data_IF_442820415647
#
_entry.id   IF_442820415647
#
_cell.length_a   1.000
_cell.length_b   1.000
_cell.length_c   1.000
_cell.angle_alpha   90.00
_cell.angle_beta   90.00
_cell.angle_gamma   90.00
#
_symmetry.space_group_name_H-M   'P 1'
#
loop_
_entity.id
_entity.type
_entity.pdbx_description
1 polymer ?
#
# COMPACT_ATOMS: atom_id res chain seq x y z
N UNK A 1 7.71 -21.65 -5.52
CA UNK A 1 7.85 -21.86 -3.99
C UNK A 1 6.38 -20.81 -3.32
N UNK A 2 5.86 -21.19 -2.47
CA UNK A 2 4.73 -21.17 -1.58
C UNK A 2 5.17 -20.15 -1.04
N UNK A 3 4.16 -18.56 -0.65
CA UNK A 3 4.72 -17.71 0.21
C UNK A 3 4.26 -18.09 1.92
N UNK A 4 4.79 -18.63 2.63
CA UNK A 4 4.35 -19.18 4.09
C UNK A 4 5.43 -18.62 5.01
N UNK A 5 4.83 -17.08 5.17
CA UNK A 5 6.18 -16.36 6.32
C UNK A 5 5.38 -17.21 7.72
N UNK A 6 4.42 -17.76 8.10
CA UNK A 6 4.19 -18.65 9.03
C UNK A 6 4.45 -19.96 9.56
N UNK A 7 5.18 -20.50 8.53
CA UNK A 7 5.60 -21.79 8.63
C UNK A 7 4.77 -22.96 9.12
N UNK A 8 3.25 -22.60 8.58
CA UNK A 8 1.94 -22.98 9.25
C UNK A 8 1.23 -23.78 8.04
N UNK A 9 1.64 -23.60 6.64
CA UNK A 9 0.98 -23.93 5.72
C UNK A 9 0.25 -25.10 5.68
N UNK A 10 1.13 -26.27 6.30
CA UNK A 10 0.50 -27.67 6.24
C UNK A 10 -1.17 -27.41 7.04
N UNK A 11 -0.83 -26.64 8.10
CA UNK A 11 -2.26 -26.81 9.21
C UNK A 11 -3.24 -26.42 8.52
N UNK A 12 -2.56 -24.81 8.80
CA UNK A 12 -3.40 -23.70 8.29
C UNK A 12 -3.61 -22.65 7.34
N UNK A 13 -3.28 -23.35 6.04
CA UNK A 13 -3.13 -23.23 4.29
C UNK A 13 -2.52 -21.73 4.23
N UNK A 14 -3.04 -21.54 3.01
CA UNK A 14 -2.31 -20.43 2.38
C UNK A 14 -2.63 -18.92 3.64
N UNK A 15 -1.35 -18.27 4.06
CA UNK A 15 -1.58 -17.36 4.78
C UNK A 15 -2.08 -17.14 5.97
N UNK A 16 -2.62 -18.21 6.61
CA UNK A 16 -3.21 -18.88 7.63
C UNK A 16 -4.66 -18.18 7.48
N UNK A 17 -5.08 -18.40 6.82
CA UNK A 17 -6.70 -18.29 6.16
C UNK A 17 -7.78 -18.66 7.27
N UNK A 18 -8.82 -18.28 6.90
CA UNK A 18 -10.12 -18.63 8.02
C UNK A 18 -11.00 -20.06 7.81
N UNK A 19 -10.60 -19.97 6.10
CA UNK A 19 -11.32 -21.02 5.88
C UNK A 19 -10.19 -22.42 5.68
N UNK A 20 -8.66 -22.28 5.80
CA UNK A 20 -7.82 -23.15 5.79
C UNK A 20 -7.26 -23.49 4.25
N UNK A 21 -8.22 -22.79 3.41
CA UNK A 21 -7.80 -23.19 2.04
C UNK A 21 -6.43 -23.10 1.65
N UNK A 22 -5.76 -24.51 0.95
CA UNK A 22 -4.34 -24.31 0.46
C UNK A 22 -4.41 -23.59 -0.54
N UNK A 23 -5.28 -23.33 -1.60
CA UNK A 23 -5.38 -22.84 -2.72
C UNK A 23 -5.15 -21.39 -2.85
N UNK A 24 -3.98 -20.59 -3.29
CA UNK A 24 -3.91 -19.47 -3.04
C UNK A 24 -5.28 -18.78 -4.00
N UNK A 25 -5.45 -19.25 -5.10
CA UNK A 25 -6.74 -18.97 -6.20
C UNK A 25 -7.87 -18.43 -5.16
N UNK A 26 -8.69 -19.37 -4.25
CA UNK A 26 -9.21 -19.51 -3.59
C UNK A 26 -9.38 -18.33 -2.55
N UNK A 27 -8.19 -18.22 -1.84
CA UNK A 27 -7.87 -17.31 -0.92
C UNK A 27 -7.91 -15.63 -1.38
N UNK A 28 -7.36 -15.46 -2.80
CA UNK A 28 -7.34 -14.30 -3.12
C UNK A 28 -9.25 -13.77 -3.54
N UNK A 29 -9.82 -14.72 -4.09
CA UNK A 29 -11.08 -14.91 -4.68
C UNK A 29 -12.17 -14.28 -3.20
N UNK A 30 -12.00 -14.67 -2.23
CA UNK A 30 -12.13 -14.95 -0.73
C UNK A 30 -11.71 -13.13 -0.23
N UNK A 31 -10.73 -13.11 -0.20
CA UNK A 31 -9.97 -12.06 -0.22
C UNK A 31 -10.74 -10.39 -0.88
N UNK A 32 -10.86 -10.61 -2.22
CA UNK A 32 -11.48 -9.73 -3.17
C UNK A 32 -13.02 -9.95 -2.97
N UNK A 33 -13.75 -10.56 -2.49
CA UNK A 33 -15.24 -10.27 -2.10
C UNK A 33 -15.17 -9.80 -0.72
N UNK A 34 -13.87 -10.33 0.04
CA UNK A 34 -14.46 -9.52 1.79
C UNK A 34 -14.39 -7.85 1.13
N UNK A 35 -13.18 -7.28 0.54
CA UNK A 35 -13.02 -6.07 0.10
C UNK A 35 -13.98 -5.84 -0.21
N UNK A 36 -14.74 -5.65 -1.60
CA UNK A 36 -16.43 -5.29 -2.37
C UNK A 36 -17.14 -5.10 -1.01
N UNK A 37 -17.47 -5.99 -0.06
CA UNK A 37 -18.11 -6.24 0.94
C UNK A 37 -18.02 -4.96 2.10
N UNK A 38 -16.21 -4.58 2.31
CA UNK A 38 -16.12 -3.91 3.25
C UNK A 38 -15.53 -2.37 2.95
N UNK A 39 -15.70 -1.82 1.55
CA UNK A 39 -15.38 -0.71 1.00
C UNK A 39 -16.09 0.41 1.98
N UNK A 40 -17.43 0.39 1.80
CA UNK A 40 -17.96 1.17 2.63
C UNK A 40 -18.25 1.50 3.52
N UNK A 41 -17.63 0.36 4.84
CA UNK A 41 -17.66 0.30 5.81
C UNK A 41 -16.34 1.19 6.47
N UNK A 42 -15.30 0.73 5.71
CA UNK A 42 -13.87 1.40 5.33
C UNK A 42 -13.76 3.05 5.71
N UNK A 43 -14.70 3.51 3.82
CA UNK A 43 -14.73 4.53 3.76
C UNK A 43 -15.23 5.55 4.74
N UNK A 44 -16.53 4.83 5.23
CA UNK A 44 -17.63 5.37 6.35
C UNK A 44 -16.20 5.68 7.42
N UNK A 45 -15.46 4.75 7.97
CA UNK A 45 -14.66 5.18 8.98
C UNK A 45 -13.60 6.05 8.86
N UNK A 46 -13.34 6.22 7.71
CA UNK A 46 -11.99 7.14 6.97
C UNK A 46 -12.82 8.92 7.02
N UNK A 47 -13.60 8.64 6.71
CA UNK A 47 -14.23 10.15 6.72
C UNK A 47 -14.77 10.58 7.67
N UNK A 48 -14.98 9.47 8.73
CA UNK A 48 -14.96 10.36 10.20
C UNK A 48 -14.01 10.80 10.69
N UNK A 49 -13.04 10.40 10.62
CA UNK A 49 -11.47 10.55 11.34
C UNK A 49 -11.21 12.57 10.89
N UNK A 50 -10.95 12.95 12.10
CA UNK A 50 -10.56 14.49 11.76
C UNK A 50 -9.22 14.43 11.10
N UNK A 51 -8.31 13.65 11.21
CA UNK A 51 -6.77 13.39 10.35
C UNK A 51 -6.67 11.63 10.99
N UNK A 52 -5.62 11.34 9.67
CA UNK A 52 -5.63 9.92 9.74
C UNK A 52 -4.23 9.33 10.33
N UNK A 53 -4.30 8.46 11.24
CA UNK A 53 -3.22 7.93 11.65
C UNK A 53 -2.75 6.01 11.39
N UNK A 54 -1.73 5.61 11.77
CA UNK A 54 -1.25 4.24 11.71
C UNK A 54 -2.68 3.51 11.89
N UNK A 55 -3.47 3.85 12.99
CA UNK A 55 -4.11 3.01 13.68
C UNK A 55 -5.21 3.14 12.62
N UNK A 56 -5.60 3.79 11.51
CA UNK A 56 -6.63 3.94 10.57
C UNK A 56 -6.37 3.42 9.36
N UNK A 57 -4.93 2.75 9.04
CA UNK A 57 -4.78 2.43 8.33
C UNK A 57 -4.75 0.67 8.21
N UNK A 58 -4.38 0.64 9.84
CA UNK A 58 -4.69 -0.91 10.97
C UNK A 58 -5.81 -1.18 10.27
N UNK A 59 -7.18 -0.36 10.82
CA UNK A 59 -8.57 -0.45 11.44
C UNK A 59 -8.39 -0.62 9.46
N UNK A 60 -8.78 0.14 8.73
CA UNK A 60 -9.17 -0.37 7.09
C UNK A 60 -8.88 -1.46 7.19
N UNK A 61 -7.47 -2.18 6.84
CA UNK A 61 -7.20 -3.64 6.88
C UNK A 61 -7.94 -4.63 7.70
N UNK A 62 -8.26 -4.12 9.13
CA UNK A 62 -8.76 -5.33 9.65
C UNK A 62 -10.53 -5.19 9.06
N UNK A 63 -10.95 -4.25 8.43
CA UNK A 63 -12.28 -3.95 8.10
C UNK A 63 -12.84 -4.14 6.91
N UNK A 64 -11.82 -4.45 5.91
CA UNK A 64 -11.69 -5.46 4.74
C UNK A 64 -11.68 -6.57 4.70
N UNK A 65 -11.18 -7.11 5.42
CA UNK A 65 -10.46 -9.02 5.86
C UNK A 65 -10.62 -9.47 6.73
N UNK A 66 -10.98 -8.76 8.14
CA UNK A 66 -11.14 -10.18 8.77
C UNK A 66 -12.16 -10.69 9.14
N UNK A 67 -12.99 -11.05 7.62
CA UNK A 67 -13.66 -12.22 7.38
C UNK A 67 -12.77 -13.61 6.77
N UNK A 68 -11.04 -12.68 6.23
CA UNK A 68 -10.79 -13.75 5.58
C UNK A 68 -9.25 -14.15 6.47
N UNK A 69 -8.67 -12.88 7.32
CA UNK A 69 -7.48 -13.51 7.94
C UNK A 69 -7.72 -13.07 9.13
N UNK A 70 -7.38 -14.16 9.96
CA UNK A 70 -7.55 -13.97 11.58
C UNK A 70 -6.26 -13.03 12.33
N UNK A 71 -5.17 -12.72 11.50
CA UNK A 71 -4.32 -11.82 11.61
C UNK A 71 -4.71 -10.29 11.28
N UNK A 72 -6.01 -10.11 10.45
CA UNK A 72 -6.40 -8.60 10.00
C UNK A 72 -6.22 -7.14 10.81
N UNK A 73 -5.48 -6.58 10.26
CA UNK A 73 -5.42 -5.23 11.07
C UNK A 73 -3.81 -5.47 12.10
N UNK A 74 -3.29 -6.80 12.06
CA UNK A 74 -1.82 -6.94 12.59
C UNK A 74 -0.89 -6.66 11.20
N UNK A 75 -0.08 -6.24 11.32
CA UNK A 75 0.99 -5.90 10.40
C UNK A 75 1.98 -6.71 10.67
N UNK A 76 2.96 -6.73 9.39
CA UNK A 76 4.58 -7.67 9.54
C UNK A 76 5.19 -7.77 10.67
N UNK A 77 5.32 -6.37 11.54
CA UNK A 77 5.82 -6.66 12.69
C UNK A 77 5.15 -7.24 13.42
N UNK A 78 3.80 -7.30 13.87
CA UNK A 78 3.36 -8.35 14.94
C UNK A 78 3.90 -9.64 13.51
N UNK A 79 2.94 -9.84 12.90
CA UNK A 79 3.24 -11.41 12.22
C UNK A 79 4.30 -12.04 11.52
N UNK A 80 5.34 -11.14 11.15
CA UNK A 80 6.07 -11.51 10.16
C UNK A 80 7.64 -10.98 10.60
N UNK A 81 8.10 -10.28 11.74
CA UNK A 81 9.19 -9.67 12.01
C UNK A 81 10.31 -9.96 11.96
N UNK A 82 10.32 -11.42 11.66
CA UNK A 82 11.53 -12.05 10.99
C UNK A 82 12.12 -12.13 9.43
N UNK A 83 11.26 -11.49 8.61
CA UNK A 83 11.39 -11.41 7.15
C UNK A 83 11.44 -10.20 6.24
N UNK A 84 12.25 -10.65 5.26
CA UNK A 84 12.22 -9.01 4.47
C UNK A 84 11.00 -9.57 3.37
N UNK A 85 10.71 -8.47 3.22
CA UNK A 85 9.29 -8.66 2.16
C UNK A 85 9.43 -7.92 1.03
N UNK A 86 9.72 -7.90 -0.56
CA UNK A 86 10.13 -7.65 -1.70
C UNK A 86 9.02 -8.14 -2.97
N UNK A 87 9.25 -6.60 -3.70
CA UNK A 87 8.61 -7.15 -4.70
C UNK A 87 9.51 -6.36 -6.32
N UNK A 88 9.52 -7.52 -7.23
CA UNK A 88 11.19 -7.06 -7.89
C UNK A 88 12.55 -7.22 -6.88
N UNK A 89 13.08 -5.65 -7.39
CA UNK A 89 13.95 -5.24 -6.61
C UNK A 89 14.25 -4.86 -5.58
N UNK A 90 12.78 -3.92 -5.09
CA UNK A 90 12.25 -2.98 -3.98
C UNK A 90 12.31 -4.00 -3.05
N UNK A 91 13.46 -4.24 -1.75
CA UNK A 91 12.66 -5.00 -0.68
C UNK A 91 11.92 -3.25 0.20
N UNK A 92 10.45 -4.12 0.43
CA UNK A 92 9.67 -2.95 1.38
C UNK A 92 10.54 -2.25 2.83
N UNK A 93 9.63 -1.63 3.37
CA UNK A 93 10.30 -1.06 4.85
C UNK A 93 10.37 -2.21 5.61
N UNK A 94 11.85 -2.80 6.32
CA UNK A 94 11.81 -3.59 7.41
C UNK A 94 10.34 -3.55 8.21
N UNK A 95 10.38 -4.40 9.47
CA UNK A 95 9.61 -4.71 10.13
C UNK A 95 9.10 -3.52 10.98
N UNK A 96 10.41 -3.60 11.65
CA UNK A 96 10.79 -2.15 12.47
C UNK A 96 10.25 -0.95 11.83
N UNK A 97 10.62 -0.64 10.52
CA UNK A 97 10.52 1.03 10.09
C UNK A 97 8.82 1.18 9.51
N UNK A 98 8.13 0.05 9.38
CA UNK A 98 6.68 -0.08 9.00
C UNK A 98 5.85 1.03 9.50
N UNK A 99 5.87 1.49 10.63
CA UNK A 99 4.92 2.46 11.37
C UNK A 99 5.45 3.84 11.20
N UNK A 100 7.06 3.88 10.45
CA UNK A 100 7.65 4.93 10.82
C UNK A 100 7.76 5.84 8.76
N UNK A 101 7.48 4.90 7.74
CA UNK A 101 7.18 4.82 6.74
C UNK A 101 5.65 5.06 6.53
N UNK A 102 4.60 4.87 7.15
CA UNK A 102 3.52 5.05 7.28
C UNK A 102 2.81 6.57 7.72
N UNK A 103 3.78 6.49 9.40
CA UNK A 103 3.51 7.85 9.14
C UNK A 103 3.85 8.82 8.96
N UNK A 104 4.98 8.61 8.06
CA UNK A 104 5.15 9.80 7.10
C UNK A 104 4.33 9.83 5.70
N UNK A 105 4.02 9.01 5.04
CA UNK A 105 3.24 8.75 4.03
C UNK A 105 1.94 9.57 4.33
N UNK A 106 1.51 9.39 5.55
CA UNK A 106 -0.10 10.23 6.00
C UNK A 106 0.69 11.67 6.45
N UNK A 107 1.57 11.91 6.82
CA UNK A 107 2.18 13.13 7.12
C UNK A 107 2.05 13.70 6.21
N UNK A 108 2.79 13.55 4.49
CA UNK A 108 2.90 14.18 3.72
C UNK A 108 1.68 14.17 2.71
N UNK A 109 0.19 13.12 2.75
CA UNK A 109 -0.57 13.35 2.32
C UNK A 109 -2.05 13.80 2.78
N UNK A 110 -1.52 13.91 4.23
CA UNK A 110 -2.03 15.31 4.63
C UNK A 110 -2.26 16.96 4.82
N UNK A 111 -1.00 17.01 4.26
CA UNK A 111 -0.72 18.14 3.42
C UNK A 111 -1.60 18.10 2.34
N UNK A 112 -2.21 18.85 2.06
CA UNK A 112 -3.43 19.34 1.00
C UNK A 112 -2.56 19.77 -0.04
N UNK A 113 -1.59 20.64 -0.27
CA UNK A 113 -1.11 21.06 -1.53
C UNK A 113 -0.16 19.88 -1.96
N UNK A 114 1.05 19.68 -1.27
CA UNK A 114 1.66 18.18 -1.35
C UNK A 114 0.78 17.05 -1.84
N UNK A 115 -0.48 16.89 -1.24
CA UNK A 115 -1.37 15.86 -2.02
C UNK A 115 -2.30 16.03 -3.34
N UNK A 116 -2.26 17.61 -3.41
CA UNK A 116 -2.73 17.55 -4.44
C UNK A 116 -1.70 18.18 -5.75
N UNK A 117 -0.57 18.30 -5.14
CA UNK A 117 0.23 18.23 -6.77
C UNK A 117 1.33 16.92 -6.94
N UNK A 118 1.59 16.28 -5.89
CA UNK A 118 2.45 14.92 -5.70
C UNK A 118 1.83 13.63 -5.05
N UNK A 119 0.06 13.43 -5.66
CA UNK A 119 -0.88 11.88 -5.10
C UNK A 119 0.04 10.68 -5.57
N UNK A 120 0.84 10.83 -6.71
CA UNK A 120 1.87 9.77 -7.04
C UNK A 120 2.44 9.24 -6.04
N UNK A 121 3.72 10.39 -5.74
CA UNK A 121 4.48 10.23 -4.64
C UNK A 121 4.09 9.86 -3.10
N UNK A 122 2.76 10.71 -2.67
CA UNK A 122 2.33 9.78 -1.75
C UNK A 122 2.03 8.46 -1.87
N UNK A 123 1.01 7.80 -3.20
CA UNK A 123 1.16 6.88 -3.36
C UNK A 123 2.60 5.63 -2.63
N UNK A 124 3.19 6.25 -3.57
CA UNK A 124 4.72 5.38 -3.34
C UNK A 124 5.00 5.42 -1.69
N UNK A 125 5.21 6.33 -1.18
CA UNK A 125 5.09 6.23 0.25
C UNK A 125 4.63 5.75 1.03
N UNK A 126 3.50 5.12 0.82
CA UNK A 126 2.28 4.25 1.43
C UNK A 126 2.81 2.52 0.88
N UNK A 127 2.85 2.75 -0.33
CA UNK A 127 3.04 1.56 -0.63
C UNK A 127 4.61 1.09 -0.29
N UNK A 128 5.88 2.16 0.07
CA UNK A 128 7.01 1.32 0.20
C UNK A 128 6.62 0.93 2.05
N UNK A 129 5.79 1.46 2.78
CA UNK A 129 5.15 0.94 3.61
C UNK A 129 5.15 -0.46 4.30
N UNK A 130 4.14 -1.01 2.92
CA UNK A 130 3.82 -2.21 2.84
C UNK A 130 3.96 -2.99 4.00
N UNK A 131 2.27 -2.32 4.89
CA UNK A 131 2.33 -3.11 6.31
C UNK A 131 2.12 -4.54 6.10
N UNK A 132 1.28 -5.00 5.59
CA UNK A 132 0.39 -6.53 5.64
C UNK A 132 1.35 -7.30 4.76
N UNK A 133 0.92 -8.57 5.22
CA UNK A 133 0.92 -9.85 4.35
C UNK A 133 0.21 -10.10 3.26
N UNK A 134 -0.59 -9.08 2.91
CA UNK A 134 -1.53 -9.03 1.44
C UNK A 134 -2.83 -7.94 1.98
N UNK A 135 -3.27 -7.73 0.62
CA UNK A 135 -4.24 -6.85 1.22
C UNK A 135 -4.18 -5.17 1.35
N UNK A 136 -2.16 -4.80 1.17
CA UNK A 136 -1.64 -3.51 1.00
C UNK A 136 -2.11 -2.64 0.12
N UNK A 137 -2.26 -3.17 -1.22
CA UNK A 137 -3.07 -1.97 -2.09
C UNK A 137 -4.18 -1.91 -2.36
N UNK A 138 -4.90 -2.64 -2.00
CA UNK A 138 -6.54 -2.57 -1.49
C UNK A 138 -6.45 -1.62 -0.03
N UNK A 139 -5.73 -1.44 0.86
CA UNK A 139 -5.87 -0.88 1.68
C UNK A 139 -5.29 0.54 1.84
N UNK A 140 -4.66 0.89 1.03
CA UNK A 140 -3.28 1.69 0.97
C UNK A 140 -4.19 2.72 -0.46
N UNK A 141 -4.81 2.05 -1.26
CA UNK A 141 -5.79 3.03 -2.08
C UNK A 141 -6.82 3.73 -1.23
N UNK A 142 -8.01 3.23 -0.16
CA UNK A 142 -8.58 3.48 0.26
C UNK A 142 -7.91 4.96 1.16
N UNK A 143 -6.75 4.45 1.62
CA UNK A 143 -6.43 5.63 2.49
C UNK A 143 -5.92 6.56 1.60
N UNK A 144 -5.61 6.52 -0.03
CA UNK A 144 -5.32 7.70 -0.62
C UNK A 144 -6.40 8.87 -1.26
N UNK A 145 -7.10 7.92 -1.89
CA UNK A 145 -8.51 8.10 -1.83
C UNK A 145 -9.08 9.32 -0.89
N UNK A 146 -9.21 8.83 0.55
CA UNK A 146 -9.46 9.49 1.34
C UNK A 146 -8.44 10.83 1.47
N UNK A 147 -7.15 10.59 0.97
CA UNK A 147 -6.26 12.14 1.26
C UNK A 147 -6.45 13.11 0.44
N UNK A 148 -6.45 11.84 -1.11
CA UNK A 148 -7.05 13.16 -2.06
C UNK A 148 -8.07 13.97 -2.25
N UNK A 149 -9.23 13.47 -1.54
CA UNK A 149 -10.79 13.90 -1.52
C UNK A 149 -10.31 15.03 -0.60
N UNK A 150 -9.96 15.15 0.74
CA UNK A 150 -9.41 15.82 1.29
C UNK A 150 -8.80 17.41 0.54
N UNK A 151 -7.38 16.60 -0.16
CA UNK A 151 -6.90 17.77 -1.11
C UNK A 151 -7.80 18.48 -2.11
N UNK A 152 -9.19 18.15 -2.35
CA UNK A 152 -9.66 18.69 -3.07
C UNK A 152 -9.67 18.18 -4.55
N UNK A 153 -8.84 16.67 -4.42
CA UNK A 153 -9.22 15.95 -5.81
C UNK A 153 -9.39 14.67 -5.54
N UNK A 154 -9.74 14.06 -6.83
CA UNK A 154 -9.72 12.10 -6.92
C UNK A 154 -9.08 11.50 -8.22
N UNK A 155 -8.52 10.37 -7.68
CA UNK A 155 -8.20 9.44 -9.43
C UNK A 155 -9.17 8.75 -10.22
N UNK A 156 -9.43 9.19 -11.18
CA UNK A 156 -10.10 8.14 -11.99
C UNK A 156 -9.94 7.02 -12.10
N UNK A 157 -9.35 5.82 -10.93
CA UNK A 157 -9.00 4.33 -11.18
C UNK A 157 -9.94 3.62 -12.42
N UNK A 158 -10.96 4.11 -12.51
CA UNK A 158 -11.74 2.89 -13.90
C UNK A 158 -10.67 3.40 -14.82
N UNK A 159 -10.23 4.48 -14.91
CA UNK A 159 -9.65 4.67 -16.61
C UNK A 159 -8.58 4.41 -16.57
N UNK A 160 -7.56 3.65 -15.86
CA UNK A 160 -6.17 3.79 -15.08
C UNK A 160 -6.41 2.22 -16.21
N UNK A 161 -4.77 2.09 -16.32
CA UNK A 161 -4.63 0.76 -16.68
C UNK A 161 -3.65 0.09 -15.71
N UNK A 162 -3.67 -1.42 -15.50
CA UNK A 162 -3.53 -2.15 -14.30
C UNK A 162 -1.58 -2.56 -14.32
N UNK A 163 -1.14 -2.42 -16.25
CA UNK A 163 -0.01 -3.08 -16.13
C UNK A 163 0.97 -1.71 -15.98
N UNK A 164 0.20 -0.68 -16.76
CA UNK A 164 0.95 0.78 -16.48
C UNK A 164 0.61 1.34 -15.18
N UNK A 165 0.07 1.08 -14.50
CA UNK A 165 0.22 1.97 -12.88
C UNK A 165 1.04 1.39 -12.04
N UNK A 166 0.68 0.22 -12.44
CA UNK A 166 2.04 -0.78 -11.36
C UNK A 166 3.37 -1.09 -11.82
N UNK A 167 3.71 -0.46 -13.39
CA UNK A 167 5.06 0.12 -13.72
C UNK A 167 5.48 0.84 -13.21
N UNK A 168 4.82 1.94 -13.18
CA UNK A 168 5.07 3.27 -12.59
C UNK A 168 5.28 3.43 -11.37
N UNK A 169 4.64 2.76 -10.48
CA UNK A 169 4.36 2.67 -9.09
C UNK A 169 6.25 2.10 -8.51
N UNK A 170 6.21 0.57 -9.05
CA UNK A 170 7.66 0.34 -9.02
C UNK A 170 8.74 1.45 -9.80
N UNK A 171 7.87 2.02 -10.27
CA UNK A 171 9.70 2.65 -11.25
C UNK A 171 9.81 4.33 -9.77
N UNK A 172 8.52 4.45 -8.88
CA UNK A 172 8.55 5.33 -7.94
C UNK A 172 9.23 4.41 -6.87
N UNK A 173 8.93 3.34 -6.37
CA UNK A 173 9.64 2.47 -5.61
C UNK A 173 11.57 2.65 -5.48
N UNK A 174 11.71 2.80 -6.76
CA UNK A 174 13.19 2.23 -7.11
C UNK A 174 13.59 3.84 -6.81
N UNK A 175 13.16 4.70 -7.89
CA UNK A 175 13.07 6.29 -7.61
C UNK A 175 12.08 7.26 -6.71
N UNK A 176 12.38 7.27 -5.50
CA UNK A 176 11.23 7.91 -5.23
C UNK A 176 11.69 9.51 -5.38
N UNK A 177 10.22 10.32 -5.20
CA UNK A 177 10.03 12.11 -5.05
C UNK A 177 10.88 12.44 -6.89
N UNK A 178 10.51 11.21 -7.48
CA UNK A 178 11.40 11.51 -9.25
C UNK A 178 9.96 11.92 -9.79
N UNK A 179 8.69 11.71 -9.24
CA UNK A 179 7.85 12.22 -10.16
C UNK A 179 6.91 11.28 -11.24
N UNK A 180 7.63 10.10 -11.14
CA UNK A 180 7.57 9.14 -12.26
C UNK A 180 5.79 8.45 -11.85
N UNK A 181 5.38 8.05 -10.65
CA UNK A 181 4.03 7.78 -10.67
C UNK A 181 3.24 8.92 -10.67
N UNK A 182 3.43 10.49 -10.21
CA UNK A 182 2.71 11.54 -10.43
C UNK A 182 2.68 11.95 -11.74
N UNK A 183 3.14 11.68 -13.19
CA UNK A 183 3.51 12.01 -14.45
C UNK A 183 2.56 10.65 -14.80
N UNK A 184 2.18 9.76 -14.49
CA UNK A 184 1.20 8.91 -15.09
C UNK A 184 -0.20 8.93 -14.34
N UNK A 185 0.02 9.22 -13.30
CA UNK A 185 -1.74 9.53 -12.24
C UNK A 185 -2.18 10.83 -13.21
N UNK A 186 -1.62 12.06 -13.72
CA UNK A 186 -1.88 13.44 -13.50
C UNK A 186 -3.13 13.33 -14.85
N UNK A 187 -3.07 12.74 -16.23
CA UNK A 187 -4.46 12.33 -16.49
C UNK A 187 -5.71 11.77 -16.02
N UNK A 188 -5.71 11.38 -14.99
CA UNK A 188 -6.76 10.93 -14.09
C UNK A 188 -6.77 11.21 -13.34
N UNK A 189 -6.23 12.51 -13.01
CA UNK A 189 -6.85 13.66 -11.65
C UNK A 189 -7.99 14.34 -12.26
N UNK A 190 -9.05 14.56 -11.37
CA UNK A 190 -10.51 15.23 -11.33
C UNK A 190 -10.48 16.04 -9.83
N UNK A 191 -11.04 17.15 -10.47
CA UNK A 191 -11.43 18.03 -9.42
C UNK A 191 -12.01 17.15 -8.19
N UNK A 192 -12.50 17.53 -7.06
CA UNK A 192 -13.06 16.63 -5.78
C UNK A 192 -14.96 16.39 -6.09
N UNK A 193 -14.84 17.55 -6.85
CA UNK A 193 -16.21 17.91 -7.28
C UNK A 193 -17.10 16.98 -8.37
N UNK A 194 -16.10 16.92 -8.80
CA UNK A 194 -16.38 15.99 -10.52
C UNK A 194 -16.02 14.08 -10.10
N UNK A 195 -15.79 14.09 -9.27
CA UNK A 195 -15.76 13.16 -8.80
C UNK A 195 -16.70 12.26 -8.20
N UNK A 196 -17.57 10.59 -9.06
CA UNK A 196 -18.41 10.24 -8.54
C UNK A 196 -18.15 9.26 -7.12
N UNK A 197 -19.47 8.37 -6.60
CA UNK A 197 -18.81 7.47 -5.56
C UNK A 197 -17.56 7.02 -5.68
N UNK A 198 -16.38 7.25 -4.67
CA UNK A 198 -14.89 7.06 -4.36
C UNK A 198 -15.28 5.50 -4.26
N UNK A 199 -15.61 4.77 -3.77
CA UNK A 199 -16.21 3.48 -3.46
C UNK A 199 -16.21 2.71 -4.51
N UNK A 200 -17.04 3.40 -5.50
CA UNK A 200 -17.34 2.85 -7.12
C UNK A 200 -16.15 2.70 -7.98
N UNK A 201 -15.51 3.67 -8.08
CA UNK A 201 -14.25 4.21 -8.92
C UNK A 201 -13.15 3.15 -8.30
N UNK A 202 -13.15 2.64 -6.95
CA UNK A 202 -12.11 1.86 -6.18
C UNK A 202 -12.52 0.53 -6.46
N UNK A 203 -13.81 0.22 -6.94
CA UNK A 203 -14.31 -1.50 -6.86
C UNK A 203 -14.36 -1.62 -8.72
N UNK A 204 -14.17 -0.47 -9.17
CA UNK A 204 -14.16 -0.95 -10.66
C UNK A 204 -12.54 -0.56 -11.56
N UNK A 205 -11.40 0.08 -10.27
CA UNK A 205 -10.24 -0.01 -10.53
C UNK A 205 -9.54 -1.38 -11.18
N UNK A 206 -8.85 -1.45 -12.14
CA UNK A 206 -8.19 -2.60 -12.93
C UNK A 206 -7.09 -2.83 -11.87
N UNK A 207 -7.16 -4.53 -11.57
CA UNK A 207 -5.79 -5.00 -10.93
C UNK A 207 -5.57 -4.76 -9.50
N UNK A 208 -7.22 -4.42 -8.70
CA UNK A 208 -7.06 -5.06 -7.12
C UNK A 208 -7.98 -6.14 -7.36
N UNK A 209 -7.42 -7.23 -8.20
CA UNK A 209 -7.81 -8.55 -7.80
C UNK A 209 -6.84 -9.78 -7.08
N UNK A 210 -5.57 -8.97 -6.57
CA UNK A 210 -4.71 -9.30 -6.05
C UNK A 210 -3.70 -10.45 -6.87
N UNK A 211 -3.12 -10.60 -8.08
CA UNK A 211 -2.84 -11.67 -8.92
C UNK A 211 -1.08 -11.55 -8.80
N UNK A 212 -1.21 -10.08 -7.69
CA UNK A 212 0.79 -9.96 -8.09
C UNK A 212 1.07 -10.21 -6.58
N UNK A 213 1.92 -11.50 -6.03
CA UNK A 213 2.26 -12.06 -5.24
C UNK A 213 3.76 -11.54 -4.90
N UNK A 214 3.68 -11.03 -3.58
CA UNK A 214 4.90 -11.02 -2.69
C UNK A 214 5.85 -11.34 -2.92
N UNK A 215 7.11 -11.75 -2.67
CA UNK A 215 8.34 -12.34 -2.17
C UNK A 215 9.25 -12.20 -0.54
N UNK A 216 9.21 -13.68 -0.30
CA UNK A 216 10.18 -13.50 1.17
C UNK A 216 11.37 -13.51 0.67
N UNK A 217 11.99 -12.40 0.86
CA UNK A 217 13.35 -11.96 0.52
C UNK A 217 14.57 -13.11 1.12
N UNK A 218 14.12 -13.16 2.63
CA UNK A 218 15.33 -14.16 3.24
C UNK A 218 14.73 -13.15 4.80
N UNK A 219 15.78 -13.58 6.00
CA UNK A 219 15.66 -13.33 7.28
C UNK A 219 15.99 -12.00 7.44
N UNK A 220 15.30 -11.17 8.53
CA UNK A 220 16.19 -9.71 8.79
C UNK A 220 17.43 -9.85 9.57
N UNK A 221 17.23 -11.01 10.01
CA UNK A 221 18.51 -11.34 10.35
C UNK A 221 20.28 -11.56 9.97
N UNK A 222 19.91 -11.78 8.12
CA UNK A 222 21.07 -11.96 7.22
C UNK A 222 21.51 -10.77 6.95
N UNK A 223 22.63 -10.82 7.24
CA UNK A 223 23.74 -9.23 6.92
C UNK A 223 23.56 -8.87 5.77
N UNK A 224 23.64 -9.31 4.35
CA UNK A 224 23.78 -9.45 3.20
C UNK A 224 22.22 -8.66 2.89
N UNK A 225 20.58 -8.92 3.28
CA UNK A 225 19.87 -8.73 3.22
C UNK A 225 19.50 -7.18 3.83
N UNK A 226 20.18 -7.41 5.23
CA UNK A 226 20.50 -6.11 5.92
C UNK A 226 21.12 -4.63 5.23
N UNK A 227 22.45 -4.98 4.31
CA UNK A 227 23.07 -4.26 4.04
C UNK A 227 22.48 -3.67 2.79
N UNK A 228 21.56 -4.44 1.92
CA UNK A 228 21.15 -4.09 0.79
C UNK A 228 19.70 -3.15 0.69
N UNK A 229 18.95 -3.54 2.33
CA UNK A 229 18.17 -2.44 2.70
C UNK A 229 18.49 -1.04 2.97
N UNK A 230 19.90 -1.32 3.98
CA UNK A 230 20.59 -0.14 4.51
C UNK A 230 21.14 1.02 3.40
N UNK A 231 21.62 0.44 2.31
CA UNK A 231 21.88 1.05 1.14
C UNK A 231 20.78 1.32 0.12
N UNK A 232 19.74 1.04 0.45
CA UNK A 232 18.69 1.18 -0.28
C UNK A 232 18.09 2.47 0.17
N UNK A 233 18.07 2.73 1.58
CA UNK A 233 17.35 3.50 2.05
C UNK A 233 17.76 5.17 2.55
N UNK A 234 19.88 4.82 2.52
CA UNK A 234 20.15 6.01 1.78
C UNK A 234 20.06 6.92 0.90
N UNK A 235 20.04 5.90 -0.81
CA UNK A 235 19.11 6.03 -1.78
C UNK A 235 17.96 7.00 -2.06
N UNK A 236 17.02 6.51 -0.93
CA UNK A 236 15.95 7.21 -0.52
C UNK A 236 15.56 8.45 -0.12
N UNK A 237 16.66 8.58 1.01
CA UNK A 237 16.92 9.98 1.55
C UNK A 237 17.63 10.89 0.57
N UNK A 238 18.57 10.19 -0.34
CA UNK A 238 19.20 10.97 -1.35
C UNK A 238 18.49 11.73 -2.25
N UNK A 239 17.36 11.19 -2.67
CA UNK A 239 16.40 11.63 -3.46
C UNK A 239 15.46 12.84 -3.21
N UNK A 240 14.68 12.85 -1.53
CA UNK A 240 13.92 13.35 -0.86
C UNK A 240 14.92 14.86 -0.76
N UNK A 241 16.12 14.72 -0.38
CA UNK A 241 17.05 16.64 0.17
C UNK A 241 17.31 16.87 -1.43
N UNK A 242 17.24 16.30 -2.56
CA UNK A 242 17.44 16.68 -4.14
C UNK A 242 15.86 17.52 -4.44
N UNK A 243 14.62 17.10 -3.96
CA UNK A 243 13.38 18.05 -4.16
C UNK A 243 13.35 19.30 -3.39
N UNK A 244 13.75 19.73 -2.13
CA UNK A 244 13.75 20.35 -1.52
C UNK A 244 14.97 21.58 -1.59
N UNK A 245 16.01 21.23 -2.85
CA UNK A 245 17.06 22.67 -3.40
C UNK A 245 16.39 23.22 -4.47
N UNK A 246 15.56 22.46 -4.77
CA UNK A 246 15.09 23.20 -6.16
C UNK A 246 14.24 24.38 -6.36
N UNK A 247 13.88 24.93 -5.03
CA UNK A 247 12.84 25.84 -4.67
C UNK A 247 13.44 26.74 -3.90
N UNK A 248 14.59 27.42 -4.30
CA UNK A 248 15.02 28.85 -3.52
C UNK A 248 15.42 29.86 -4.50
N UNK A 249 14.48 31.04 -4.42
CA UNK A 249 15.08 32.01 -5.62
C UNK A 249 16.60 32.62 -5.38
#
# INVERSE_FOLDING_TARGET
MTFDPFGDFATRGYLRNVAKAKDPEIVQRLLHNSFLTGIDAALKHLKAQKSLSYADVLQTHKTLFEAVFPWAGGDRHANASHIFVKKGSVIFAHPNDIRKAIDYALEKGQDKAFMAEKPGEVMGYLAYGHPFLDGNGRTIMLIHAELARRAGIGIDWAATDKDQYLAALTQELEEPGKGKLDAYLKPFIRKGSEMKDVGDAIKAAPGLDGSNADAVAGETSDPALKAQYEAQELKRQGGEGSAQKADSP
#
